data_IF_614448071004
#
_entry.id   IF_614448071004
#
_cell.length_a   1.000
_cell.length_b   1.000
_cell.length_c   1.000
_cell.angle_alpha   90.00
_cell.angle_beta   90.00
_cell.angle_gamma   90.00
#
_symmetry.space_group_name_H-M   'P 1'
#
loop_
_entity.id
_entity.type
_entity.pdbx_description
1 polymer ?
#
# COMPACT_ATOMS: atom_id res chain seq x y z
N UNK A 1 13.08 -3.94 -19.25
CA UNK A 1 13.40 -4.52 -18.03
C UNK A 1 14.49 -4.13 -16.96
N UNK A 2 15.33 -2.91 -17.12
CA UNK A 2 16.49 -1.95 -16.45
C UNK A 2 14.91 -1.34 -15.82
N UNK A 3 13.64 -0.40 -15.78
CA UNK A 3 12.88 0.26 -14.98
C UNK A 3 12.25 -0.36 -13.88
N UNK A 4 11.99 -1.97 -14.23
CA UNK A 4 11.32 -2.75 -13.04
C UNK A 4 12.25 -3.40 -11.77
N UNK A 5 13.45 -3.38 -12.28
CA UNK A 5 14.94 -3.66 -11.59
C UNK A 5 15.03 -2.37 -10.86
N UNK A 6 15.38 -1.18 -11.16
CA UNK A 6 15.23 0.44 -10.21
C UNK A 6 13.97 0.47 -9.64
N UNK A 7 12.69 0.27 -9.66
CA UNK A 7 11.53 0.35 -8.91
C UNK A 7 11.67 -0.66 -7.94
N UNK A 8 12.24 -1.78 -8.03
CA UNK A 8 12.28 -3.15 -7.18
C UNK A 8 13.58 -2.83 -5.88
N UNK A 9 15.00 -2.20 -6.43
CA UNK A 9 15.35 -1.70 -6.00
C UNK A 9 15.48 -0.41 -4.95
N UNK A 10 14.39 0.90 -5.22
CA UNK A 10 14.03 1.60 -5.00
C UNK A 10 12.94 1.54 -3.76
N UNK A 11 11.82 0.35 -3.66
CA UNK A 11 11.39 0.03 -2.36
C UNK A 11 12.43 -0.89 -1.47
N UNK A 12 13.04 -1.23 -1.91
CA UNK A 12 13.77 -2.24 -0.64
C UNK A 12 14.61 -1.02 -0.06
N UNK A 13 15.40 -0.01 -0.62
CA UNK A 13 16.21 0.81 0.04
C UNK A 13 14.92 2.13 0.92
N UNK A 14 13.49 1.87 0.58
CA UNK A 14 12.55 2.91 1.38
C UNK A 14 12.43 2.18 2.67
N UNK A 15 12.26 0.51 2.46
CA UNK A 15 12.32 -0.29 3.66
C UNK A 15 13.19 -0.40 4.42
N UNK A 16 14.36 -0.37 3.75
CA UNK A 16 16.07 -0.36 5.09
C UNK A 16 16.15 0.88 5.95
N UNK A 17 15.37 2.00 5.19
CA UNK A 17 15.78 3.58 5.41
C UNK A 17 14.24 3.66 6.98
N UNK A 18 12.70 3.22 6.51
CA UNK A 18 11.67 2.78 7.27
C UNK A 18 12.46 2.23 8.59
N UNK A 19 13.36 0.79 8.39
CA UNK A 19 13.85 -0.01 9.33
C UNK A 19 14.97 1.00 10.09
N UNK A 20 15.80 1.22 9.37
CA UNK A 20 16.78 1.86 10.42
C UNK A 20 16.08 3.00 11.32
N UNK A 21 14.92 4.15 10.87
CA UNK A 21 14.36 5.17 11.48
C UNK A 21 13.60 4.63 12.73
N UNK A 22 12.79 3.53 12.53
CA UNK A 22 11.95 2.71 13.23
C UNK A 22 13.14 2.40 14.54
N UNK A 23 14.38 1.83 14.17
CA UNK A 23 15.41 1.20 14.86
C UNK A 23 15.65 2.37 16.32
N UNK A 24 15.82 3.71 15.95
CA UNK A 24 16.07 4.88 16.77
C UNK A 24 15.11 5.34 17.72
N UNK A 25 13.20 4.73 17.34
CA UNK A 25 12.82 4.92 18.36
C UNK A 25 12.63 3.99 19.62
N UNK A 26 11.54 4.42 20.51
CA UNK A 26 12.24 3.59 22.01
C UNK A 26 11.60 2.09 21.48
N UNK A 27 11.88 1.25 22.48
CA UNK A 27 12.19 0.28 22.33
C UNK A 27 10.65 -0.48 22.19
N UNK A 28 10.44 -1.55 21.15
CA UNK A 28 8.81 -1.90 20.67
C UNK A 28 8.26 -1.24 19.41
N UNK A 29 8.78 0.22 19.04
CA UNK A 29 8.44 0.73 17.73
C UNK A 29 8.14 -0.47 16.83
N UNK A 30 9.55 -0.83 15.98
CA UNK A 30 9.75 -1.84 14.87
C UNK A 30 8.46 -3.00 15.31
N UNK A 31 8.01 -3.27 16.17
CA UNK A 31 7.36 -4.82 16.55
C UNK A 31 5.55 -3.99 16.23
N UNK A 32 5.69 -2.83 16.75
CA UNK A 32 3.61 -2.23 16.33
C UNK A 32 3.80 -1.89 15.36
N UNK A 33 4.69 -1.44 14.51
CA UNK A 33 4.90 -0.67 12.95
C UNK A 33 4.53 -2.25 12.13
N UNK A 34 5.50 -3.08 12.48
CA UNK A 34 5.01 -4.59 11.90
C UNK A 34 3.90 -5.36 11.97
N UNK A 35 3.51 -5.59 12.76
CA UNK A 35 2.04 -6.02 13.33
C UNK A 35 0.88 -4.92 12.63
N UNK A 36 0.92 -3.96 12.75
CA UNK A 36 -0.10 -2.70 11.81
C UNK A 36 0.03 -2.89 10.20
N UNK A 37 1.13 -2.97 9.60
CA UNK A 37 1.44 -2.97 8.24
C UNK A 37 0.64 -4.63 8.09
N UNK A 38 1.05 -5.53 8.79
CA UNK A 38 0.47 -7.35 8.39
C UNK A 38 -1.01 -6.91 8.55
N UNK A 39 -1.44 -6.17 9.11
CA UNK A 39 -2.81 -6.32 9.05
C UNK A 39 -3.28 -5.23 7.75
N UNK A 40 -2.77 -4.00 7.33
CA UNK A 40 -3.15 -3.04 6.76
C UNK A 40 -3.30 -3.92 5.27
N UNK A 41 -2.31 -4.81 5.33
CA UNK A 41 -1.52 -5.78 4.22
C UNK A 41 -3.09 -6.66 3.92
N UNK A 42 -3.78 -7.43 4.61
CA UNK A 42 -4.81 -8.02 4.43
C UNK A 42 -6.21 -7.55 3.16
N UNK A 43 -6.69 -6.44 3.66
CA UNK A 43 -7.46 -5.59 2.76
C UNK A 43 -6.61 -5.27 1.16
N UNK A 44 -5.38 -5.10 1.31
CA UNK A 44 -4.82 -4.73 0.24
C UNK A 44 -4.25 -5.80 -0.63
N UNK A 45 -3.95 -6.95 -0.11
CA UNK A 45 -3.64 -8.13 -0.95
C UNK A 45 -4.84 -9.12 -1.53
N UNK A 46 -6.28 -9.06 -0.57
CA UNK A 46 -7.31 -9.50 -0.68
C UNK A 46 -7.88 -8.77 -1.96
N UNK A 47 -8.27 -7.71 -1.82
CA UNK A 47 -9.07 -6.85 -2.97
C UNK A 47 -8.10 -5.95 -4.27
N UNK A 48 -6.77 -5.37 -3.15
CA UNK A 48 -6.11 -4.59 -4.66
C UNK A 48 -5.15 -5.49 -5.31
N UNK A 49 -4.29 -6.10 -4.55
CA UNK A 49 -3.72 -7.76 -5.42
C UNK A 49 -4.81 -8.03 -6.96
N UNK A 50 -5.75 -8.96 -6.32
CA UNK A 50 -6.88 -9.24 -7.11
C UNK A 50 -7.06 -8.43 -8.16
N UNK A 51 -7.48 -7.33 -7.96
CA UNK A 51 -7.87 -6.60 -9.42
C UNK A 51 -6.90 -6.18 -10.41
N UNK A 52 -5.62 -6.10 -9.69
CA UNK A 52 -4.32 -5.22 -10.23
C UNK A 52 -4.19 -6.11 -11.16
N UNK A 53 -4.19 -7.60 -10.58
CA UNK A 53 -3.86 -9.00 -11.83
C UNK A 53 -4.78 -9.18 -12.73
N UNK A 54 -6.16 -9.47 -12.36
CA UNK A 54 -7.42 -9.44 -13.59
C UNK A 54 -7.14 -8.12 -13.98
N UNK A 55 -6.88 -6.92 -13.89
CA UNK A 55 -7.05 -5.45 -15.23
C UNK A 55 -6.19 -4.99 -15.60
N UNK A 56 -5.03 -6.23 -15.51
CA UNK A 56 -3.73 -5.89 -16.20
C UNK A 56 -3.76 -6.73 -17.59
N UNK A 57 -3.92 -8.10 -18.06
CA UNK A 57 -4.33 -8.48 -19.30
C UNK A 57 -5.25 -7.55 -20.13
N UNK A 58 -6.37 -7.44 -19.64
CA UNK A 58 -7.40 -6.41 -20.14
C UNK A 58 -7.28 -4.89 -20.72
N UNK A 59 -6.84 -4.72 -19.92
CA UNK A 59 -5.68 -2.97 -20.25
C UNK A 59 -5.22 -2.87 -21.34
N UNK A 60 -4.09 -4.18 -21.13
CA UNK A 60 -3.30 -4.44 -22.19
C UNK A 60 -4.11 -5.19 -23.52
N UNK A 61 -4.82 -5.90 -23.64
CA UNK A 61 -5.63 -6.03 -24.99
C UNK A 61 -6.59 -5.03 -25.28
N UNK A 62 -7.27 -4.07 -24.38
CA UNK A 62 -7.38 -2.86 -25.24
C UNK A 62 -7.07 -1.91 -25.81
N UNK A 63 -5.61 -1.99 -25.35
CA UNK A 63 -4.94 -0.80 -25.87
C UNK A 63 -4.07 -1.46 -27.09
N UNK A 64 -3.86 -2.67 -27.31
CA UNK A 64 -3.53 -3.04 -28.16
C UNK A 64 -4.38 -2.62 -29.75
N UNK A 65 -5.80 -3.21 -29.61
CA UNK A 65 -6.95 -2.66 -30.78
C UNK A 65 -6.76 -1.20 -30.75
N UNK A 66 -6.38 -0.62 -29.66
CA UNK A 66 -6.64 0.95 -29.88
C UNK A 66 -8.13 1.29 -29.69
N UNK A 67 -8.77 0.83 -28.55
CA UNK A 67 -10.10 0.97 -28.10
C UNK A 67 -9.85 1.90 -27.12
N UNK A 68 -9.67 3.22 -27.02
CA UNK A 68 -9.18 4.14 -25.83
C UNK A 68 -10.69 4.38 -25.02
N UNK A 69 -11.71 4.07 -25.42
CA UNK A 69 -13.15 4.50 -24.47
C UNK A 69 -13.18 3.52 -23.68
N UNK A 70 -12.82 1.96 -24.01
CA UNK A 70 -13.04 1.20 -23.32
C UNK A 70 -11.77 0.52 -22.21
N UNK A 71 -11.13 1.17 -23.14
CA UNK A 71 -9.73 1.34 -21.90
C UNK A 71 -10.45 2.01 -20.52
N UNK A 72 -10.59 3.23 -20.76
CA UNK A 72 -11.13 4.17 -20.21
C UNK A 72 -11.90 4.08 -18.91
N UNK A 73 -13.16 3.22 -19.21
CA UNK A 73 -14.60 2.58 -18.88
C UNK A 73 -13.61 1.72 -18.06
N UNK A 74 -13.20 0.80 -18.44
CA UNK A 74 -12.30 -0.60 -17.43
C UNK A 74 -11.40 0.07 -16.46
N UNK A 75 -10.69 0.91 -16.47
CA UNK A 75 -9.49 2.11 -15.76
C UNK A 75 -10.49 2.52 -14.46
N UNK A 76 -11.97 3.24 -14.74
CA UNK A 76 -12.45 3.97 -14.42
C UNK A 76 -13.59 3.12 -13.23
N UNK A 77 -14.43 1.92 -13.88
CA UNK A 77 -14.86 0.61 -13.08
C UNK A 77 -14.17 0.10 -12.33
N UNK A 78 -12.54 -0.17 -12.11
CA UNK A 78 -11.57 -0.43 -11.13
C UNK A 78 -11.41 0.44 -10.09
N UNK A 79 -11.12 1.81 -10.40
CA UNK A 79 -11.01 2.56 -9.39
C UNK A 79 -12.35 2.80 -8.32
N UNK A 80 -13.66 2.74 -9.20
CA UNK A 80 -14.91 2.91 -8.67
C UNK A 80 -14.78 1.87 -7.34
N UNK A 81 -14.56 0.56 -7.93
CA UNK A 81 -14.78 -0.99 -7.56
C UNK A 81 -13.26 -0.81 -5.89
N UNK A 82 -12.45 -0.42 -6.17
CA UNK A 82 -11.36 -0.13 -5.22
C UNK A 82 -11.98 0.58 -4.40
N UNK A 83 -12.64 2.08 -4.36
CA UNK A 83 -13.00 2.57 -3.51
C UNK A 83 -14.46 2.34 -2.42
N UNK A 84 -15.07 1.35 -3.20
CA UNK A 84 -16.34 0.55 -3.05
C UNK A 84 -16.40 -0.03 -1.74
N UNK A 85 -15.15 -1.05 -2.05
CA UNK A 85 -14.42 -1.98 -1.27
C UNK A 85 -13.31 -1.45 -0.06
N UNK A 86 -13.00 -0.63 -0.56
CA UNK A 86 -11.76 0.10 0.03
C UNK A 86 -11.90 0.88 1.33
N UNK A 87 -12.98 1.68 1.27
CA UNK A 87 -13.47 2.89 1.98
C UNK A 87 -14.44 1.66 3.51
N UNK A 88 -14.88 0.78 3.01
CA UNK A 88 -15.52 0.05 4.46
C UNK A 88 -13.87 -1.09 5.28
N UNK A 89 -13.28 -0.94 4.26
CA UNK A 89 -12.24 -1.62 5.00
C UNK A 89 -11.71 -0.39 5.63
N UNK A 90 -11.00 0.42 5.40
CA UNK A 90 -10.12 1.02 5.70
C UNK A 90 -11.07 2.17 7.52
N UNK A 91 -12.51 2.03 7.01
CA UNK A 91 -13.44 2.41 8.09
C UNK A 91 -13.29 1.36 9.31
N UNK A 92 -13.25 0.20 8.88
CA UNK A 92 -13.37 -1.02 9.60
C UNK A 92 -12.08 -1.45 10.41
N UNK A 93 -10.98 -0.96 9.43
CA UNK A 93 -9.38 -0.72 10.40
C UNK A 93 -9.71 0.33 11.34
N UNK A 94 -9.73 1.14 11.02
CA UNK A 94 -9.65 2.63 11.98
C UNK A 94 -10.39 1.96 13.42
N UNK A 95 -11.77 1.80 13.33
CA UNK A 95 -13.03 1.68 13.97
C UNK A 95 -12.91 0.47 15.00
N UNK A 96 -12.28 -0.84 14.09
CA UNK A 96 -11.70 -2.00 15.02
C UNK A 96 -10.24 -2.47 15.39
N UNK A 97 -9.27 -1.44 15.01
CA UNK A 97 -8.01 -1.37 15.37
C UNK A 97 -7.40 -1.94 16.65
N UNK A 98 -7.92 -1.47 17.45
CA UNK A 98 -7.76 -1.74 19.15
C UNK A 98 -8.21 -3.22 19.57
N UNK A 99 -9.79 -3.54 19.13
CA UNK A 99 -9.80 -4.98 19.10
C UNK A 99 -9.71 -6.11 18.71
N UNK A 100 -8.87 -5.91 17.52
CA UNK A 100 -8.17 -6.55 16.67
C UNK A 100 -6.58 -7.16 17.08
N UNK A 101 -6.09 -5.78 17.04
CA UNK A 101 -4.38 -6.23 17.64
C UNK A 101 -5.02 -6.97 19.40
N UNK A 102 -5.27 -6.38 20.33
CA UNK A 102 -5.74 -6.89 20.93
C UNK A 102 -5.69 -8.73 21.29
N UNK A 103 -7.05 -9.00 20.08
CA UNK A 103 -7.59 -10.34 20.16
C UNK A 103 -6.45 -10.93 19.65
N UNK A 104 -5.51 -10.50 18.44
CA UNK A 104 -4.75 -11.32 17.93
C UNK A 104 -3.31 -11.29 18.20
N UNK A 105 -2.39 -10.51 19.08
CA UNK A 105 -1.24 -10.05 19.06
C UNK A 105 -1.54 -10.19 20.51
N UNK A 106 -1.80 -9.74 21.68
CA UNK A 106 -1.85 -9.22 23.09
C UNK A 106 -1.58 -10.84 23.65
N UNK A 107 -0.62 -10.61 24.04
CA UNK A 107 -0.13 -12.59 24.54
C UNK A 107 1.50 -12.11 24.69
N UNK A 108 1.68 -12.99 26.13
CA UNK A 108 3.19 -13.26 26.16
C UNK A 108 4.19 -12.02 26.90
N UNK A 109 5.09 -11.69 25.83
CA UNK A 109 5.68 -10.32 25.77
C UNK A 109 5.23 -8.74 25.37
N UNK A 110 3.94 -9.29 24.56
CA UNK A 110 2.96 -7.83 24.16
C UNK A 110 2.06 -7.77 24.89
N UNK A 111 2.26 -6.66 25.41
CA UNK A 111 1.26 -6.21 26.80
C UNK A 111 0.62 -5.11 26.35
N UNK A 112 -0.67 -4.65 26.63
CA UNK A 112 -1.96 -3.54 26.95
C UNK A 112 -1.38 -2.27 26.04
N UNK A 113 0.28 -1.60 26.42
CA UNK A 113 0.86 -1.17 26.18
C UNK A 113 0.98 -0.93 24.61
N UNK A 114 1.56 -1.73 24.82
CA UNK A 114 2.22 -2.63 23.23
C UNK A 114 1.11 -2.31 22.48
N UNK A 115 0.00 -3.03 22.50
CA UNK A 115 -1.39 -3.03 21.98
C UNK A 115 -2.09 -1.83 21.72
N UNK A 116 -1.96 -0.66 22.23
CA UNK A 116 -2.28 0.80 22.10
C UNK A 116 -1.86 1.37 21.32
N UNK A 117 -0.57 1.27 21.37
CA UNK A 117 0.81 1.72 20.71
C UNK A 117 0.65 1.02 18.52
N UNK A 118 0.48 0.49 18.99
CA UNK A 118 0.28 -0.61 17.36
C UNK A 118 -1.06 -0.50 16.86
N UNK A 119 -2.28 -0.23 17.69
CA UNK A 119 -3.56 0.38 17.79
C UNK A 119 -3.52 1.76 16.61
N UNK A 120 -2.67 2.32 17.23
CA UNK A 120 -2.31 4.54 16.93
C UNK A 120 -1.69 4.26 16.12
N UNK A 121 -0.24 3.01 14.95
CA UNK A 121 0.02 2.66 14.31
C UNK A 121 -0.43 2.15 13.00
N UNK A 122 -1.77 1.69 13.69
CA UNK A 122 -2.28 0.85 12.73
C UNK A 122 -3.66 2.10 12.05
N UNK A 123 -4.31 2.53 12.89
CA UNK A 123 -4.92 3.86 12.21
C UNK A 123 -4.42 4.33 11.79
N UNK A 124 -3.04 4.85 11.46
CA UNK A 124 -2.39 6.01 11.30
C UNK A 124 -1.36 5.35 9.44
N UNK A 125 -1.33 4.44 9.55
CA UNK A 125 -1.06 3.58 8.15
C UNK A 125 -2.69 3.58 7.52
N UNK A 126 -3.37 3.15 8.19
CA UNK A 126 -4.91 2.46 7.71
C UNK A 126 -5.72 4.17 7.13
N UNK A 127 -4.92 5.23 7.16
CA UNK A 127 -4.95 6.54 6.09
C UNK A 127 -5.00 6.44 5.20
N UNK A 128 -3.58 5.70 4.80
CA UNK A 128 -2.54 5.23 3.77
C UNK A 128 -3.43 4.20 2.49
N UNK A 129 -4.08 3.44 3.53
CA UNK A 129 -4.82 2.33 2.57
C UNK A 129 -5.17 2.58 1.26
N UNK A 130 -6.19 3.48 1.59
CA UNK A 130 -6.50 3.94 0.26
C UNK A 130 -5.95 4.52 -1.39
N UNK A 131 -5.10 5.33 -0.81
CA UNK A 131 -3.98 5.08 -1.74
C UNK A 131 -3.67 4.29 -2.24
N UNK A 132 -2.87 3.24 -1.40
CA UNK A 132 -2.12 2.15 -1.37
C UNK A 132 -2.96 1.28 -2.58
N UNK A 133 -4.29 0.95 -1.92
CA UNK A 133 -5.02 0.08 -2.97
C UNK A 133 -5.04 0.65 -4.61
N UNK A 134 -5.31 2.18 -4.50
CA UNK A 134 -5.34 3.35 -5.86
C UNK A 134 -4.13 2.48 -6.56
N UNK A 135 -2.99 3.19 -6.14
CA UNK A 135 -1.69 2.65 -6.91
C UNK A 135 -1.60 1.40 -7.38
N UNK A 136 -1.90 0.08 -6.98
CA UNK A 136 -2.27 -1.04 -7.13
C UNK A 136 -3.10 -1.46 -8.49
N UNK A 137 -4.14 -0.24 -8.80
CA UNK A 137 -4.60 -0.61 -9.61
C UNK A 137 -4.45 0.40 -10.85
N UNK A 138 -3.83 1.53 -10.77
CA UNK A 138 -3.38 2.44 -11.42
C UNK A 138 -1.98 1.88 -12.04
N UNK A 139 -1.39 1.63 -11.52
CA UNK A 139 0.30 0.68 -11.95
C UNK A 139 -0.02 -0.19 -13.47
N UNK A 140 -0.97 -1.17 -13.43
CA UNK A 140 -1.36 -1.99 -14.39
C UNK A 140 -1.42 -0.81 -15.61
N UNK A 141 -2.28 -0.17 -15.48
CA UNK A 141 -3.00 0.70 -16.01
C UNK A 141 -1.49 1.87 -17.66
N UNK A 142 -0.54 2.02 -16.47
CA UNK A 142 0.71 2.27 -17.27
C UNK A 142 1.17 1.47 -17.63
N UNK A 143 1.89 0.71 -17.11
CA UNK A 143 2.30 -0.59 -17.94
C UNK A 143 1.57 -1.15 -18.97
N UNK A 144 -0.06 -1.18 -18.96
CA UNK A 144 -0.62 -1.62 -20.64
C UNK A 144 -0.44 -0.61 -21.76
N UNK A 145 -0.24 0.89 -21.14
CA UNK A 145 0.85 1.69 -22.15
C UNK A 145 1.90 1.63 -22.72
N UNK A 146 2.48 0.63 -22.21
CA UNK A 146 3.84 0.69 -22.39
C UNK A 146 4.77 1.54 -21.70
N UNK A 147 4.30 1.79 -20.67
CA UNK A 147 4.86 3.42 -20.32
C UNK A 147 5.39 3.20 -18.47
N UNK A 148 6.02 2.46 -19.01
CA UNK A 148 6.48 1.53 -17.04
C UNK A 148 7.44 3.02 -16.51
N UNK A 149 7.89 4.51 -17.32
CA UNK A 149 9.10 5.07 -17.00
C UNK A 149 8.18 6.17 -15.49
N UNK A 150 7.01 6.53 -15.76
CA UNK A 150 6.17 7.64 -15.15
C UNK A 150 5.63 6.80 -13.97
N UNK A 151 5.45 6.04 -13.38
CA UNK A 151 5.01 5.31 -12.16
C UNK A 151 6.55 5.33 -11.33
N UNK A 152 7.75 4.94 -12.07
CA UNK A 152 9.16 4.80 -11.72
C UNK A 152 9.82 6.29 -11.03
N UNK A 153 9.61 7.54 -11.79
CA UNK A 153 9.70 8.63 -11.46
C UNK A 153 8.82 9.34 -10.59
N UNK A 154 7.97 8.87 -10.19
CA UNK A 154 6.48 9.29 -9.13
C UNK A 154 7.29 8.19 -8.07
N UNK A 155 7.35 7.28 -8.32
CA UNK A 155 8.24 6.53 -7.01
C UNK A 155 9.69 6.84 -6.47
N UNK A 156 10.14 7.41 -7.45
CA UNK A 156 11.87 8.30 -6.66
C UNK A 156 11.20 9.64 -6.24
N UNK A 157 10.27 10.04 -6.81
CA UNK A 157 9.79 11.90 -6.00
C UNK A 157 9.88 11.35 -4.67
N UNK A 158 8.61 10.44 -4.72
CA UNK A 158 8.06 9.84 -3.14
C UNK A 158 9.06 9.55 -2.38
N UNK A 159 9.99 8.84 -2.55
CA UNK A 159 11.10 8.24 -1.77
C UNK A 159 12.20 9.53 -1.75
N UNK A 160 12.46 10.53 -2.00
CA UNK A 160 13.17 11.40 -1.63
C UNK A 160 12.65 12.21 -1.04
N UNK A 161 11.07 12.68 -1.07
CA UNK A 161 10.21 13.82 0.06
C UNK A 161 9.98 12.77 1.20
N UNK A 162 10.20 11.52 1.03
CA UNK A 162 9.59 10.75 2.45
C UNK A 162 11.12 10.78 3.20
N UNK A 163 12.13 10.68 2.35
CA UNK A 163 13.44 10.87 3.43
C UNK A 163 13.44 11.96 3.68
N UNK A 164 13.30 13.01 3.22
CA UNK A 164 13.37 14.61 3.43
C UNK A 164 12.64 14.60 4.73
N UNK A 165 10.97 14.18 4.60
CA UNK A 165 9.87 14.53 5.97
C UNK A 165 10.62 13.62 6.78
N UNK A 166 11.36 12.61 6.65
CA UNK A 166 11.58 11.48 7.73
C UNK A 166 13.19 12.42 8.43
N UNK A 167 13.62 13.54 8.22
CA UNK A 167 14.76 13.82 8.83
C UNK A 167 14.36 15.14 9.03
N UNK A 168 13.10 15.69 8.75
CA UNK A 168 12.44 16.81 9.81
C UNK A 168 12.40 16.90 11.24
#
# INVERSE_FOLDING_TARGET
MVPGIIAGGVSQLNMLVDTILASLLPTGSPSWLYVSDRLMQLPLGIFAIAIGTVILPKLSSLHSLGSKDDFSKTLDWSIRLILLVGLPAVIGLIMLSEPIIITLFERGEFMAIDSKNASLSLVALSLGLLAFMLIKVLIPGFFARQQPKKPVYVALFSMVLNAFLAWL
#
